data_IF_862014677436
#
_entry.id   IF_862014677436
#
_cell.length_a   1.000
_cell.length_b   1.000
_cell.length_c   1.000
_cell.angle_alpha   90.00
_cell.angle_beta   90.00
_cell.angle_gamma   90.00
#
_symmetry.space_group_name_H-M   'P 1'
#
loop_
_entity.id
_entity.type
_entity.pdbx_description
1 polymer ?
#
# COMPACT_ATOMS: atom_id res chain seq x y z
N UNK A 1 -10.10 -8.14 7.29
CA UNK A 1 -9.13 -8.73 6.28
C UNK A 1 -9.01 -10.32 6.76
N UNK A 2 -9.18 -11.18 5.56
CA UNK A 2 -8.31 -12.62 6.12
C UNK A 2 -6.78 -12.28 5.64
N UNK A 3 -6.13 -13.47 5.64
CA UNK A 3 -4.56 -14.26 4.64
C UNK A 3 -4.38 -14.32 3.46
N UNK A 4 -5.72 -14.69 3.25
CA UNK A 4 -5.85 -15.11 1.78
C UNK A 4 -6.19 -13.78 0.88
N UNK A 5 -7.14 -12.80 1.39
CA UNK A 5 -6.80 -11.44 0.57
C UNK A 5 -5.85 -10.86 0.77
N UNK A 6 -5.43 -11.07 2.08
CA UNK A 6 -3.90 -9.93 1.64
C UNK A 6 -3.07 -10.65 0.53
N UNK A 7 -2.62 -11.71 0.69
CA UNK A 7 -2.25 -12.25 -0.17
C UNK A 7 -2.22 -11.88 -1.86
N UNK A 8 -3.63 -12.18 -1.74
CA UNK A 8 -4.19 -11.67 -3.04
C UNK A 8 -3.86 -10.32 -3.54
N UNK A 9 -4.02 -9.20 -2.79
CA UNK A 9 -3.52 -7.87 -2.79
C UNK A 9 -2.57 -7.53 -2.95
N UNK A 10 -1.30 -7.97 -2.55
CA UNK A 10 0.02 -8.44 -2.60
C UNK A 10 0.77 -9.00 -4.08
N UNK A 11 -0.25 -9.83 -4.35
CA UNK A 11 0.18 -10.67 -5.74
C UNK A 11 -0.48 -9.57 -7.11
N UNK A 12 -1.45 -8.83 -6.72
CA UNK A 12 -2.66 -8.31 -7.96
C UNK A 12 -2.90 -6.98 -7.86
N UNK A 13 -2.03 -5.87 -6.93
CA UNK A 13 -2.47 -4.78 -6.88
C UNK A 13 -1.71 -3.99 -8.27
N UNK A 14 -2.65 -3.32 -8.65
CA UNK A 14 -2.22 -2.24 -9.77
C UNK A 14 -1.86 -0.73 -9.57
N UNK A 15 -0.93 -0.27 -10.11
CA UNK A 15 -1.06 1.32 -10.32
C UNK A 15 -0.98 1.84 -11.75
N UNK A 16 -1.08 2.67 -11.78
CA UNK A 16 -0.87 3.53 -12.99
C UNK A 16 0.97 3.88 -13.06
N UNK A 17 1.50 5.04 -13.86
CA UNK A 17 2.89 5.31 -14.27
C UNK A 17 2.79 6.53 -12.95
N UNK A 18 1.80 7.64 -13.08
CA UNK A 18 1.26 8.70 -12.04
C UNK A 18 0.94 8.43 -11.04
N UNK A 19 0.39 7.30 -10.81
CA UNK A 19 0.08 6.57 -9.31
C UNK A 19 1.59 5.81 -8.51
N UNK A 20 2.28 6.03 -9.42
CA UNK A 20 3.60 5.34 -8.74
C UNK A 20 4.69 6.63 -8.47
N UNK A 21 4.49 7.60 -9.59
CA UNK A 21 4.92 8.96 -9.23
C UNK A 21 4.87 9.61 -7.79
N UNK A 22 3.51 9.67 -7.64
CA UNK A 22 2.75 9.89 -6.28
C UNK A 22 3.10 9.38 -4.97
N UNK A 23 3.04 7.93 -5.43
CA UNK A 23 3.81 7.11 -4.01
C UNK A 23 4.57 7.39 -3.89
N UNK A 24 5.92 7.39 -4.66
CA UNK A 24 6.93 7.68 -4.07
C UNK A 24 7.32 8.98 -3.83
N UNK A 25 6.64 9.81 -4.18
CA UNK A 25 6.58 11.44 -3.23
C UNK A 25 6.09 11.29 -1.96
N UNK A 26 4.79 10.73 -1.41
CA UNK A 26 4.74 10.99 -0.35
C UNK A 26 5.33 10.19 0.81
N UNK A 27 6.22 8.78 0.23
CA UNK A 27 6.87 8.15 0.90
C UNK A 27 8.59 8.62 0.89
N UNK A 28 8.90 9.60 0.16
CA UNK A 28 10.01 9.89 0.15
C UNK A 28 11.04 8.88 -0.65
N UNK A 29 11.03 8.50 -1.29
CA UNK A 29 11.59 7.05 -2.50
C UNK A 29 11.68 7.71 -3.84
N UNK A 30 11.54 8.77 -4.38
CA UNK A 30 11.69 9.34 -5.59
C UNK A 30 12.68 8.77 -6.83
N UNK A 31 13.96 8.41 -5.28
CA UNK A 31 14.97 7.65 -6.54
C UNK A 31 14.63 6.23 -6.85
N UNK A 32 13.45 5.47 -6.35
CA UNK A 32 13.42 3.79 -6.68
C UNK A 32 12.57 4.24 -8.72
N UNK A 33 13.08 3.57 -8.79
CA UNK A 33 12.21 2.65 -10.53
C UNK A 33 10.84 2.48 -10.02
N UNK A 34 9.97 2.30 -10.84
CA UNK A 34 8.71 1.38 -10.98
C UNK A 34 8.96 -0.11 -9.93
N UNK A 35 9.32 -0.87 -10.62
CA UNK A 35 9.94 -2.07 -9.88
C UNK A 35 10.10 -2.03 -8.71
N UNK A 36 11.05 -1.45 -8.62
CA UNK A 36 11.65 -1.17 -6.63
C UNK A 36 10.59 -0.83 -5.98
N UNK A 37 9.73 0.75 -6.76
CA UNK A 37 8.14 0.82 -6.10
C UNK A 37 7.56 -0.49 -5.58
N UNK A 38 6.78 -1.32 -6.17
CA UNK A 38 5.99 -2.55 -6.65
C UNK A 38 6.75 -3.50 -5.90
N UNK A 39 8.03 -3.76 -5.46
CA UNK A 39 7.83 -4.69 -4.72
C UNK A 39 8.34 -4.12 -2.93
N UNK A 40 8.47 -2.86 -3.09
CA UNK A 40 8.64 -2.34 -1.78
C UNK A 40 7.26 -2.59 -1.80
N UNK A 41 5.69 -1.80 -1.84
CA UNK A 41 4.80 -2.11 -1.84
C UNK A 41 4.25 -3.42 -1.25
N UNK A 42 4.71 -4.62 -2.11
CA UNK A 42 4.28 -5.68 -2.02
C UNK A 42 4.86 -6.53 -0.51
N UNK A 43 5.48 -5.92 -0.37
CA UNK A 43 6.27 -6.29 1.19
C UNK A 43 5.75 -5.39 2.11
N UNK A 44 5.30 -4.20 2.12
CA UNK A 44 4.18 -3.71 3.03
C UNK A 44 3.32 -4.06 2.91
N UNK A 45 2.34 -4.62 2.04
CA UNK A 45 1.16 -5.14 2.40
C UNK A 45 1.30 -6.61 3.26
N UNK A 46 2.53 -7.36 2.82
CA UNK A 46 2.72 -8.72 3.32
C UNK A 46 3.09 -8.49 5.06
N UNK A 47 3.88 -7.72 5.24
CA UNK A 47 4.45 -6.88 6.77
C UNK A 47 3.02 -6.62 7.48
N UNK A 48 2.13 -5.93 7.03
CA UNK A 48 0.87 -4.92 7.83
C UNK A 48 0.23 -6.72 8.17
N UNK A 49 0.00 -6.37 9.54
CA UNK A 49 -0.45 -7.24 10.67
C UNK A 49 -1.64 -6.67 10.41
N UNK A 50 -2.90 -8.64 9.71
CA UNK A 50 -4.70 -8.14 9.83
C UNK A 50 -5.00 -7.26 10.70
N UNK A 51 -5.00 -7.43 12.10
CA UNK A 51 -5.15 -6.44 12.69
C UNK A 51 -4.95 -5.31 12.48
N UNK A 52 -4.06 -4.83 11.48
CA UNK A 52 -3.82 -3.44 11.44
C UNK A 52 -4.93 -2.98 10.02
N UNK A 53 -5.22 -3.82 9.33
CA UNK A 53 -6.09 -3.37 8.21
C UNK A 53 -7.57 -3.63 8.47
N UNK A 54 -7.67 -2.11 8.10
CA UNK A 54 -8.68 -1.65 8.10
C UNK A 54 -9.44 -1.25 6.99
N UNK A 55 -11.26 -1.52 6.87
CA UNK A 55 -11.97 -1.14 5.34
C UNK A 55 -12.81 -0.58 6.14
N UNK A 56 -13.09 1.02 4.93
CA UNK A 56 -13.89 1.94 5.32
C UNK A 56 -14.67 2.47 3.48
N UNK A 57 -15.90 2.05 3.84
CA UNK A 57 -16.43 1.94 2.08
C UNK A 57 -15.62 1.21 1.36
N UNK A 58 -15.24 1.77 0.07
CA UNK A 58 -14.77 1.03 -0.65
C UNK A 58 -13.09 1.30 -1.02
N UNK A 59 -12.42 1.11 0.43
CA UNK A 59 -10.70 1.02 0.35
C UNK A 59 -10.20 0.33 1.39
N UNK A 60 -9.63 -0.32 1.52
CA UNK A 60 -8.59 -0.76 2.66
C UNK A 60 -7.85 -0.01 3.17
N UNK A 61 -7.18 0.34 4.55
CA UNK A 61 -6.38 0.77 4.66
C UNK A 61 -5.24 0.14 5.83
N UNK A 62 -4.26 -0.21 4.70
CA UNK A 62 -2.95 -1.03 5.40
C UNK A 62 -1.96 -0.38 6.72
N UNK A 63 -2.10 0.06 7.95
CA UNK A 63 -1.20 0.40 8.73
C UNK A 63 -0.14 -0.22 9.11
N UNK A 64 1.36 0.03 8.52
CA UNK A 64 2.40 -0.94 8.33
C UNK A 64 3.27 0.17 9.36
N UNK A 65 3.67 0.24 10.78
CA UNK A 65 4.50 0.75 11.46
C UNK A 65 5.90 0.24 10.88
N UNK A 66 6.32 -0.76 10.86
CA UNK A 66 7.51 -1.54 10.47
C UNK A 66 8.40 -0.35 9.21
N UNK A 67 7.32 -0.45 8.35
CA UNK A 67 8.00 0.32 7.47
C UNK A 67 7.29 2.06 7.32
N UNK A 68 6.76 2.68 8.70
CA UNK A 68 5.98 3.71 8.54
C UNK A 68 5.52 4.03 7.65
N UNK A 69 4.48 3.64 7.36
CA UNK A 69 3.71 3.57 5.92
C UNK A 69 2.52 2.93 6.05
N UNK A 70 1.37 3.66 5.73
CA UNK A 70 -0.18 3.41 5.26
C UNK A 70 -0.91 3.67 3.90
N UNK A 71 -1.09 2.36 3.67
CA UNK A 71 -1.53 2.22 1.78
C UNK A 71 -2.80 2.22 2.34
N UNK A 72 -3.43 3.20 1.21
CA UNK A 72 -4.89 2.97 1.03
C UNK A 72 -5.28 2.18 -0.13
N UNK A 73 -5.91 1.18 -0.30
CA UNK A 73 -6.50 0.12 -1.24
C UNK A 73 -7.74 -0.15 -1.86
N UNK A 74 -7.93 0.18 -3.25
CA UNK A 74 -9.32 0.24 -3.82
C UNK A 74 -9.96 -1.19 -3.16
N UNK A 75 -11.35 -2.02 -2.68
CA UNK A 75 -11.32 -3.25 -2.57
C UNK A 75 -11.84 -4.23 -3.39
N UNK A 76 -11.97 -2.97 -4.32
CA UNK A 76 -12.41 -3.58 -6.08
C UNK A 76 -11.85 -4.21 -7.00
N UNK A 77 -10.92 -2.84 -7.79
CA UNK A 77 -9.77 -2.84 -8.27
C UNK A 77 -8.58 -2.79 -8.00
N UNK A 78 -8.12 -3.26 -6.29
CA UNK A 78 -7.01 -3.47 -5.90
C UNK A 78 -6.08 -2.85 -6.29
N UNK A 79 -6.48 -1.37 -6.69
CA UNK A 79 -5.27 -0.05 -6.76
C UNK A 79 -4.67 0.53 -5.33
N UNK A 80 -3.93 0.69 -5.52
CA UNK A 80 -3.59 1.37 -4.47
C UNK A 80 -3.30 3.01 -4.62
N UNK A 81 -4.11 3.41 -3.96
CA UNK A 81 -4.53 5.03 -4.55
C UNK A 81 -4.04 5.59 -3.90
N UNK A 82 -3.51 5.68 -2.28
CA UNK A 82 -2.18 6.20 -1.59
C UNK A 82 -1.25 5.18 -0.71
N UNK A 83 -0.03 5.91 -0.99
CA UNK A 83 0.40 5.49 0.32
C UNK A 83 1.47 6.52 0.80
N UNK A 84 1.38 6.72 1.86
CA UNK A 84 2.18 7.66 2.77
C UNK A 84 2.82 7.31 4.41
N UNK A 85 3.65 8.12 4.43
CA UNK A 85 4.22 8.14 6.20
C UNK A 85 3.46 8.03 6.95
N UNK A 86 3.14 7.20 8.17
CA UNK A 86 2.34 7.32 9.50
C UNK A 86 3.25 8.44 9.73
N UNK A 87 2.21 9.91 10.12
CA UNK A 87 2.37 11.30 10.73
C UNK A 87 1.52 10.87 11.95
N UNK A 88 2.04 11.14 13.08
CA UNK A 88 1.84 11.55 14.25
C UNK A 88 1.48 12.69 14.20
N UNK A 89 0.40 13.55 14.25
CA UNK A 89 0.00 14.85 14.75
C UNK A 89 -0.85 14.90 15.86
#
# INVERSE_FOLDING_TARGET
MDEGLRTTIAEQFKNTQLGFMRIRKNLGITHFTDMETETLLRRIILATPIAAIDRKGKNHYFACPEFNAVLTINANSLTIITAKKITND
#
